data_IF_546015719943
#
_entry.id   IF_546015719943
#
_cell.length_a   1.000
_cell.length_b   1.000
_cell.length_c   1.000
_cell.angle_alpha   90.00
_cell.angle_beta   90.00
_cell.angle_gamma   90.00
#
_symmetry.space_group_name_H-M   'P 1'
#
loop_
_entity.id
_entity.type
_entity.pdbx_description
1 polymer ?
#
# COMPACT_ATOMS: atom_id res chain seq x y z
N UNK A 1 31.98 23.43 0.43
CA UNK A 1 31.02 22.93 1.19
C UNK A 1 30.12 22.26 0.19
N UNK A 2 30.69 21.09 0.09
CA UNK A 2 30.12 20.41 -0.88
C UNK A 2 28.31 20.07 -0.42
N UNK A 3 27.86 20.31 -1.31
CA UNK A 3 25.88 19.65 -1.17
C UNK A 3 26.27 18.35 -1.47
N UNK A 4 26.07 17.63 -0.40
CA UNK A 4 25.04 16.06 -0.31
C UNK A 4 23.42 16.18 -1.08
N UNK A 5 23.56 16.11 -2.35
CA UNK A 5 22.52 15.84 -2.88
C UNK A 5 22.68 13.68 -3.37
N UNK A 6 22.29 12.97 -1.77
CA UNK A 6 22.77 11.61 -2.51
C UNK A 6 21.77 10.94 -1.23
N UNK A 7 20.59 11.31 -2.01
CA UNK A 7 19.33 9.88 -1.00
C UNK A 7 18.43 9.75 -1.74
N UNK A 8 17.86 10.15 -2.99
CA UNK A 8 16.96 9.34 -3.60
C UNK A 8 17.15 8.12 -4.55
N UNK A 9 18.25 8.07 -4.93
CA UNK A 9 18.95 6.45 -5.59
C UNK A 9 19.09 5.11 -5.41
N UNK A 10 19.13 5.70 -3.82
CA UNK A 10 19.38 4.45 -2.80
C UNK A 10 17.66 3.69 -2.21
N UNK A 11 16.83 4.46 -2.33
CA UNK A 11 15.56 4.12 -2.04
C UNK A 11 14.72 3.70 -2.92
N UNK A 12 14.82 4.32 -4.21
CA UNK A 12 14.00 3.60 -5.58
C UNK A 12 14.59 2.13 -5.93
N UNK A 13 16.10 1.84 -5.53
CA UNK A 13 16.88 0.83 -5.80
C UNK A 13 16.13 -0.76 -4.47
N UNK A 14 16.33 0.11 -3.48
CA UNK A 14 15.33 -0.95 -2.68
C UNK A 14 13.78 -1.44 -2.81
N UNK A 15 13.42 -0.29 -3.14
CA UNK A 15 11.77 -0.45 -3.80
C UNK A 15 11.65 -1.19 -4.60
N UNK A 16 13.07 -1.61 -6.22
CA UNK A 16 13.11 -2.52 -7.13
C UNK A 16 13.01 -3.92 -6.55
N UNK A 17 13.65 -4.26 -5.80
CA UNK A 17 13.89 -5.16 -5.04
C UNK A 17 13.00 -5.95 -4.23
N UNK A 18 12.11 -5.04 -3.30
CA UNK A 18 11.24 -5.63 -2.77
C UNK A 18 10.05 -5.84 -3.94
N UNK A 19 10.08 -5.00 -4.69
CA UNK A 19 8.45 -5.60 -5.58
C UNK A 19 9.11 -6.57 -6.76
N UNK A 20 10.37 -6.75 -6.94
CA UNK A 20 10.66 -8.56 -7.59
C UNK A 20 10.52 -9.52 -6.91
N UNK A 21 10.78 -9.56 -6.46
CA UNK A 21 10.42 -10.10 -4.60
C UNK A 21 9.83 -10.64 -4.01
N UNK A 22 8.26 -9.62 -4.27
CA UNK A 22 7.04 -9.88 -4.45
C UNK A 22 6.22 -10.70 -5.73
N UNK A 23 6.65 -9.99 -6.87
CA UNK A 23 6.57 -11.24 -8.12
C UNK A 23 6.81 -12.61 -8.01
N UNK A 24 7.98 -12.13 -8.30
CA UNK A 24 9.04 -14.00 -7.98
C UNK A 24 8.19 -14.71 -6.97
N UNK A 25 8.06 -14.06 -5.86
CA UNK A 25 7.45 -14.75 -4.23
C UNK A 25 5.63 -15.01 -5.23
N UNK A 26 4.95 -14.58 -5.69
CA UNK A 26 3.39 -14.52 -6.29
C UNK A 26 3.59 -15.96 -7.25
N UNK A 27 4.55 -15.45 -8.07
CA UNK A 27 4.59 -16.66 -9.22
C UNK A 27 5.06 -18.09 -8.94
N UNK A 28 6.08 -17.91 -7.85
CA UNK A 28 6.12 -19.18 -6.76
C UNK A 28 4.75 -19.68 -5.91
N UNK A 29 4.04 -19.03 -5.53
CA UNK A 29 3.03 -19.08 -4.38
C UNK A 29 1.67 -19.80 -6.00
N UNK A 30 1.68 -19.18 -6.76
CA UNK A 30 0.85 -19.89 -8.16
C UNK A 30 0.90 -21.01 -8.59
N UNK A 31 2.26 -21.22 -8.98
CA UNK A 31 2.85 -22.89 -9.67
C UNK A 31 2.51 -23.78 -8.98
N UNK A 32 3.24 -23.34 -6.95
CA UNK A 32 2.57 -24.26 -6.08
C UNK A 32 1.56 -24.60 -4.96
N UNK A 33 0.48 -23.54 -5.56
CA UNK A 33 -1.19 -23.55 -5.77
C UNK A 33 -1.75 -24.01 -6.74
N UNK A 34 -1.03 -24.76 -8.07
CA UNK A 34 -1.85 -25.31 -9.23
C UNK A 34 -1.42 -26.90 -8.69
N UNK A 35 -0.23 -27.12 -7.84
CA UNK A 35 0.37 -28.64 -7.84
C UNK A 35 -0.35 -29.07 -6.39
N UNK A 36 -0.83 -28.16 -6.09
CA UNK A 36 -1.47 -28.45 -4.68
C UNK A 36 -3.24 -28.30 -5.04
N UNK A 37 -3.46 -28.31 -5.87
CA UNK A 37 -4.74 -28.34 -6.43
C UNK A 37 -4.74 -29.85 -7.24
N UNK A 38 -3.76 -29.70 -8.24
CA UNK A 38 -3.57 -31.42 -8.95
C UNK A 38 -3.31 -32.40 -7.91
N UNK A 39 -2.61 -32.30 -6.72
CA UNK A 39 -2.18 -33.35 -6.05
C UNK A 39 -3.77 -33.59 -4.83
N UNK A 40 -4.42 -32.75 -4.80
CA UNK A 40 -5.79 -32.63 -4.03
C UNK A 40 -6.62 -33.47 -5.23
N UNK A 41 -6.70 -33.28 -6.27
CA UNK A 41 -7.74 -33.80 -7.28
C UNK A 41 -7.29 -35.41 -7.54
N UNK A 42 -5.63 -35.58 -6.92
CA UNK A 42 -5.58 -37.28 -7.08
C UNK A 42 -5.41 -37.78 -5.71
N UNK A 43 -6.26 -37.29 -4.70
CA UNK A 43 -6.87 -37.62 -3.55
C UNK A 43 -5.89 -37.53 -2.32
N UNK A 44 -4.57 -37.48 -2.52
CA UNK A 44 -3.81 -36.94 -1.75
C UNK A 44 -3.83 -35.60 -0.74
N UNK A 45 -4.52 -35.90 -0.12
CA UNK A 45 -5.44 -34.24 0.50
C UNK A 45 -4.32 -33.68 1.54
N UNK A 46 -3.80 -34.46 2.26
CA UNK A 46 -2.61 -33.83 3.35
C UNK A 46 -1.28 -33.61 2.54
N UNK A 47 -1.23 -33.69 1.65
CA UNK A 47 0.10 -33.85 0.92
C UNK A 47 -0.14 -32.55 0.13
N UNK A 48 -0.96 -32.00 -0.49
CA UNK A 48 -2.20 -30.88 -0.94
C UNK A 48 -2.22 -29.79 0.44
N UNK A 49 -2.91 -30.04 1.57
CA UNK A 49 -2.47 -28.76 2.46
C UNK A 49 -1.15 -28.45 2.56
N UNK A 50 0.09 -29.41 2.92
CA UNK A 50 1.06 -29.11 3.10
C UNK A 50 1.79 -28.40 1.84
N UNK A 51 1.57 -28.70 0.43
CA UNK A 51 1.65 -27.62 -0.69
C UNK A 51 1.58 -26.50 -0.81
N UNK A 52 -0.29 -26.19 -0.53
CA UNK A 52 -1.01 -24.97 -0.19
C UNK A 52 -0.65 -24.42 1.24
N UNK A 53 -0.15 -24.23 1.78
CA UNK A 53 0.50 -23.70 3.44
C UNK A 53 1.66 -23.04 2.63
N UNK A 54 2.80 -23.86 2.22
CA UNK A 54 3.83 -23.32 1.48
C UNK A 54 3.30 -21.88 0.73
N UNK A 55 2.90 -22.57 -0.48
CA UNK A 55 1.88 -21.36 -1.71
C UNK A 55 1.87 -20.05 -0.69
N UNK A 56 0.95 -20.13 0.51
CA UNK A 56 0.48 -19.42 1.07
C UNK A 56 1.78 -18.48 2.14
N UNK A 57 2.84 -19.02 2.29
CA UNK A 57 3.98 -18.46 3.09
C UNK A 57 4.50 -17.66 2.06
N UNK A 58 4.41 -17.62 0.79
CA UNK A 58 4.83 -16.72 -0.24
C UNK A 58 4.14 -15.87 -1.27
N UNK A 59 2.99 -16.07 -0.82
CA UNK A 59 1.66 -14.77 -1.03
C UNK A 59 1.42 -14.72 0.05
N UNK A 60 2.19 -14.48 1.20
CA UNK A 60 1.78 -13.59 2.05
C UNK A 60 2.40 -11.90 2.30
N UNK A 61 3.76 -12.11 1.98
CA UNK A 61 3.90 -10.25 2.15
C UNK A 61 3.57 -9.73 0.73
N UNK A 62 2.83 -10.64 -0.33
CA UNK A 62 2.72 -10.00 -1.61
C UNK A 62 1.23 -9.03 -1.25
N UNK A 63 0.11 -10.43 -0.79
CA UNK A 63 -1.10 -10.18 -0.12
C UNK A 63 -1.29 -8.83 0.80
N UNK A 64 -0.20 -8.79 1.52
CA UNK A 64 0.32 -7.69 2.87
C UNK A 64 0.45 -5.99 2.13
N UNK A 65 1.44 -5.96 1.08
CA UNK A 65 1.81 -5.40 0.21
C UNK A 65 0.59 -4.52 -0.54
N UNK A 66 -0.56 -5.61 -1.70
CA UNK A 66 -1.35 -5.02 -1.89
C UNK A 66 -2.44 -4.81 -0.84
N UNK A 67 -2.96 -5.01 0.20
CA UNK A 67 -3.68 -4.10 1.47
C UNK A 67 -2.97 -3.05 1.47
N UNK A 68 -1.69 -3.20 1.84
CA UNK A 68 -1.36 -1.56 2.16
C UNK A 68 -1.63 -0.68 0.84
N UNK A 69 -0.87 -1.01 -0.13
CA UNK A 69 -1.42 -0.07 -1.70
C UNK A 69 -2.70 0.38 -1.88
N UNK A 70 -3.75 -0.80 -0.89
CA UNK A 70 -5.22 -0.46 -1.36
C UNK A 70 -5.78 0.57 -0.90
N UNK A 71 -5.61 0.38 0.79
CA UNK A 71 -5.43 1.71 2.02
C UNK A 71 -4.72 2.89 1.46
N UNK A 72 -3.49 2.85 0.70
CA UNK A 72 -3.07 4.37 0.24
C UNK A 72 -3.62 4.84 -0.97
N UNK A 73 -3.90 4.26 -1.63
CA UNK A 73 -4.89 4.48 -2.89
C UNK A 73 -6.69 5.18 -2.03
N UNK A 74 -6.93 4.15 -1.28
CA UNK A 74 -8.16 4.83 -0.48
C UNK A 74 -8.13 6.26 0.19
N UNK A 75 -6.82 6.20 1.34
CA UNK A 75 -6.46 7.68 1.65
C UNK A 75 -6.44 8.83 0.52
N UNK A 76 -5.70 8.47 -0.54
CA UNK A 76 -5.41 9.27 -1.72
C UNK A 76 -6.60 10.11 -2.23
N UNK A 77 -7.28 9.00 -2.45
CA UNK A 77 -8.93 9.37 -3.09
C UNK A 77 -9.92 10.12 -1.91
N UNK A 78 -9.60 9.46 -0.71
CA UNK A 78 -10.58 10.72 0.31
C UNK A 78 -10.24 11.81 0.39
N UNK A 79 -8.58 11.87 0.47
CA UNK A 79 -7.94 13.38 0.62
C UNK A 79 -8.05 14.16 -0.64
N UNK A 80 -7.80 13.58 -1.94
CA UNK A 80 -8.44 14.51 -3.52
C UNK A 80 -10.02 14.27 -2.92
N UNK A 81 -11.00 13.50 -3.14
CA UNK A 81 -12.35 14.32 -2.59
C UNK A 81 -12.50 15.30 -1.80
N UNK A 82 -11.55 15.45 0.12
CA UNK A 82 -11.70 16.53 0.63
C UNK A 82 -11.24 17.66 0.48
N UNK A 83 -10.09 17.47 -0.74
CA UNK A 83 -9.63 18.89 -1.49
C UNK A 83 -10.33 19.17 -2.26
N UNK A 84 -11.29 18.57 -3.33
CA UNK A 84 -12.09 18.91 -3.90
C UNK A 84 -13.30 19.37 -3.77
N UNK A 85 -13.59 19.39 -2.18
CA UNK A 85 -15.14 20.19 -1.71
C UNK A 85 -14.41 21.20 -0.95
N UNK A 86 -13.47 21.08 0.03
CA UNK A 86 -13.14 22.03 0.70
C UNK A 86 -12.33 23.16 -0.15
N UNK A 87 -11.39 22.78 -1.10
CA UNK A 87 -11.08 24.30 -1.83
C UNK A 87 -11.69 25.45 -2.13
N UNK A 88 -12.66 24.73 -3.25
CA UNK A 88 -13.92 25.96 -3.59
C UNK A 88 -15.06 26.20 -2.54
N UNK A 89 -14.95 25.73 -1.45
CA UNK A 89 -15.62 26.17 -0.29
C UNK A 89 -14.76 27.62 0.58
N UNK A 90 -13.44 27.04 0.51
CA UNK A 90 -12.79 27.82 1.17
C UNK A 90 -12.40 29.13 0.43
N UNK A 91 -12.16 29.24 -1.19
CA UNK A 91 -12.18 30.22 -1.80
C UNK A 91 -13.49 31.16 -2.25
N UNK A 92 -14.77 30.61 -1.96
CA UNK A 92 -15.82 31.49 -2.38
C UNK A 92 -16.44 31.85 -0.79
N UNK A 93 -16.16 31.50 0.10
CA UNK A 93 -16.53 31.62 1.53
C UNK A 93 -15.74 32.72 2.44
N UNK A 94 -15.74 33.43 2.84
CA UNK A 94 -14.98 34.36 3.18
C UNK A 94 -14.86 34.02 5.15
N UNK A 95 -16.32 33.66 5.08
CA UNK A 95 -16.66 32.96 7.27
C UNK A 95 -15.98 31.79 6.88
N UNK A 96 -16.13 30.93 6.03
CA UNK A 96 -15.58 29.25 6.36
C UNK A 96 -14.15 29.42 6.39
N UNK A 97 -13.68 30.09 5.46
CA UNK A 97 -11.57 30.17 5.54
C UNK A 97 -11.54 31.30 6.98
N UNK A 98 -12.35 32.57 7.64
CA UNK A 98 -11.82 32.38 9.17
C UNK A 98 -11.82 31.64 10.10
N UNK A 99 -13.15 30.46 10.00
CA UNK A 99 -13.57 29.34 10.99
C UNK A 99 -12.48 28.60 10.38
N UNK A 100 -11.91 28.31 9.52
CA UNK A 100 -11.11 27.48 9.35
C UNK A 100 -9.21 27.90 9.88
N UNK A 101 -8.72 29.26 9.50
CA UNK A 101 -7.56 29.69 10.11
C UNK A 101 -7.99 29.94 11.97
N UNK A 102 -8.77 29.95 12.40
CA UNK A 102 -9.04 29.63 14.14
C UNK A 102 -8.98 28.53 14.32
N UNK A 103 -9.43 27.45 13.86
CA UNK A 103 -9.77 26.23 14.37
C UNK A 103 -8.01 25.70 14.20
N UNK A 104 -7.24 26.31 13.07
CA UNK A 104 -5.84 25.49 12.83
C UNK A 104 -5.17 26.16 13.81
N UNK A 105 -5.58 27.71 13.94
CA UNK A 105 -4.75 28.15 14.92
C UNK A 105 -4.46 27.38 16.82
N UNK A 106 -6.05 27.39 17.15
CA UNK A 106 -6.08 27.05 18.01
C UNK A 106 -5.08 24.84 18.49
N UNK A 107 -5.37 24.80 17.33
CA UNK A 107 -4.90 22.95 17.00
C UNK A 107 -3.44 23.55 17.19
N UNK A 108 -2.31 24.30 16.78
CA UNK A 108 -1.01 24.27 16.62
C UNK A 108 -0.39 25.17 17.61
N UNK A 109 -1.33 25.50 18.20
CA UNK A 109 -0.78 26.43 19.53
C UNK A 109 -0.15 27.89 19.11
N UNK A 110 -1.09 28.13 17.79
CA UNK A 110 -0.27 29.37 17.63
C UNK A 110 -0.99 30.48 17.34
N UNK A 111 -0.82 32.01 18.34
CA UNK A 111 -0.68 33.29 18.53
C UNK A 111 -1.86 33.87 17.70
#
# INVERSE_FOLDING_TARGET
MGHQHRSTSRTTWLSWDNYLIGVAGLGVAAALGTVAATVALSGHHTAAIAVAALALGFALPALVQLVGELLGILLLLGTLVVFVVAAPALLCSARLRARAVRHWSNLWGLP
#
